data_IF_350204172682
#
_entry.id   IF_350204172682
#
_cell.length_a   1.000
_cell.length_b   1.000
_cell.length_c   1.000
_cell.angle_alpha   90.00
_cell.angle_beta   90.00
_cell.angle_gamma   90.00
#
_symmetry.space_group_name_H-M   'P 1'
#
loop_
_entity.id
_entity.type
_entity.pdbx_description
1 polymer ?
#
# COMPACT_ATOMS: atom_id res chain seq x y z
N UNK A 1 8.35 -7.89 12.89
CA UNK A 1 8.26 -6.65 12.50
C UNK A 1 8.02 -5.94 11.79
N UNK A 2 7.02 -4.39 11.75
CA UNK A 2 5.47 -3.61 11.28
C UNK A 2 6.36 -2.17 10.46
N UNK A 3 5.71 -2.57 9.31
CA UNK A 3 5.99 -1.46 8.75
C UNK A 3 4.26 -0.76 8.54
N UNK A 4 4.31 0.67 9.00
CA UNK A 4 2.75 1.70 9.18
C UNK A 4 2.58 1.69 7.53
N UNK A 5 1.00 1.82 7.75
CA UNK A 5 0.32 2.33 6.70
C UNK A 5 0.83 3.97 6.27
N UNK A 6 1.13 4.35 4.93
CA UNK A 6 1.64 5.66 4.11
C UNK A 6 2.88 5.76 4.65
N UNK A 7 3.67 4.63 4.85
CA UNK A 7 4.87 4.46 5.28
C UNK A 7 4.93 5.78 6.66
N UNK A 8 4.09 5.81 7.26
CA UNK A 8 4.46 6.68 8.95
C UNK A 8 4.90 6.71 9.85
N UNK A 9 5.66 7.29 10.16
CA UNK A 9 7.20 7.44 11.09
C UNK A 9 6.01 7.42 12.70
N UNK A 10 5.31 6.73 12.98
CA UNK A 10 4.20 6.67 13.48
C UNK A 10 3.94 5.25 14.29
N UNK A 11 5.04 4.79 15.41
CA UNK A 11 5.05 3.49 15.57
C UNK A 11 3.38 3.45 16.19
N UNK A 12 2.43 4.08 16.40
CA UNK A 12 1.72 3.68 17.51
C UNK A 12 0.15 3.93 16.65
N UNK A 13 0.52 3.85 14.92
CA UNK A 13 -0.52 4.16 14.33
C UNK A 13 -1.42 2.77 14.08
N UNK A 14 -1.16 1.01 14.00
CA UNK A 14 -2.10 0.63 13.93
C UNK A 14 -2.33 -0.35 15.64
N UNK A 15 -2.08 0.57 16.61
CA UNK A 15 -1.93 0.28 18.06
C UNK A 15 -2.63 -1.07 18.67
N UNK A 16 -4.44 -1.10 17.97
CA UNK A 16 -4.77 -2.07 18.72
C UNK A 16 -4.93 -2.97 18.02
N UNK A 17 -4.36 -3.74 17.24
CA UNK A 17 -3.87 -4.31 16.27
C UNK A 17 -2.47 -5.19 16.77
N UNK A 18 -1.95 -4.05 16.66
CA UNK A 18 -0.18 -4.39 16.84
C UNK A 18 -0.08 -5.19 18.86
N UNK A 19 -0.85 -4.48 19.45
CA UNK A 19 -1.36 -5.04 20.92
C UNK A 19 -1.78 -5.76 21.10
N UNK A 20 -2.59 -6.72 20.18
CA UNK A 20 -3.14 -7.70 20.12
C UNK A 20 -2.35 -8.96 19.67
N UNK A 21 -1.34 -8.45 18.91
CA UNK A 21 -0.23 -9.36 18.31
C UNK A 21 0.93 -9.64 19.77
N UNK A 22 1.35 -8.47 20.57
CA UNK A 22 1.93 -8.63 21.71
C UNK A 22 1.27 -9.38 22.75
N UNK A 23 0.04 -9.14 22.85
CA UNK A 23 -0.51 -10.14 24.04
C UNK A 23 -0.41 -11.29 23.81
N UNK A 24 -0.10 -11.93 23.20
CA UNK A 24 0.15 -13.35 22.25
C UNK A 24 1.39 -13.92 23.06
N UNK A 25 2.31 -12.85 23.28
CA UNK A 25 3.79 -13.14 23.34
C UNK A 25 4.41 -13.03 22.89
N UNK A 26 4.84 -11.89 21.52
CA UNK A 26 5.21 -11.79 20.76
C UNK A 26 5.90 -10.62 20.98
N UNK A 27 7.13 -10.40 20.46
CA UNK A 27 7.72 -8.87 20.50
C UNK A 27 7.29 -8.48 19.25
N UNK A 28 6.80 -7.39 19.12
CA UNK A 28 6.24 -6.26 18.08
C UNK A 28 7.19 -5.05 18.34
N UNK A 29 7.80 -4.74 16.83
CA UNK A 29 8.36 -3.52 16.56
C UNK A 29 7.84 -3.12 15.20
N UNK A 30 7.14 -1.59 15.92
CA UNK A 30 6.96 -1.00 14.70
C UNK A 30 7.83 0.00 14.28
N UNK A 31 7.79 0.74 13.05
CA UNK A 31 8.50 1.18 12.05
C UNK A 31 8.14 3.26 13.23
N UNK A 32 9.16 4.13 13.41
CA UNK A 32 9.18 4.98 13.79
C UNK A 32 8.66 5.10 15.65
N UNK A 33 8.50 6.44 16.34
CA UNK A 33 8.44 6.56 17.37
C UNK A 33 7.39 6.55 17.73
N UNK A 34 6.66 6.06 19.00
CA UNK A 34 4.85 6.16 19.28
C UNK A 34 4.57 7.94 19.26
N UNK A 35 3.60 7.68 18.80
CA UNK A 35 2.91 9.20 17.97
C UNK A 35 3.93 10.04 17.16
N UNK A 36 5.11 9.50 16.58
CA UNK A 36 6.24 9.96 15.74
C UNK A 36 5.44 10.59 14.24
N UNK A 37 6.39 11.28 13.59
CA UNK A 37 5.93 11.40 12.52
C UNK A 37 7.02 11.67 11.19
N UNK A 38 6.47 11.91 10.21
CA UNK A 38 7.48 11.16 9.04
C UNK A 38 7.44 10.60 8.45
N UNK A 39 8.47 9.88 7.65
CA UNK A 39 8.43 9.04 6.72
C UNK A 39 9.08 7.76 7.22
N UNK A 40 9.13 6.20 6.75
CA UNK A 40 9.71 5.54 7.25
C UNK A 40 10.73 4.45 5.81
N UNK A 41 11.38 3.66 6.09
CA UNK A 41 11.98 3.04 4.90
C UNK A 41 11.76 1.60 5.57
N UNK A 42 12.10 0.76 4.16
CA UNK A 42 12.48 -1.25 4.55
C UNK A 42 14.03 -0.63 5.50
N UNK A 43 14.73 0.13 5.34
CA UNK A 43 15.65 0.00 6.45
C UNK A 43 16.11 0.47 7.72
N UNK A 44 14.51 0.47 8.01
CA UNK A 44 14.17 0.54 9.37
C UNK A 44 13.63 -0.99 9.97
N UNK A 45 13.11 -1.49 9.22
CA UNK A 45 12.62 -2.92 9.20
C UNK A 45 14.27 -3.80 9.87
N UNK A 46 14.96 -3.78 8.88
CA UNK A 46 16.03 -5.05 8.96
C UNK A 46 16.94 -4.25 10.70
N UNK A 47 17.22 -2.87 11.14
CA UNK A 47 17.50 -2.15 11.92
C UNK A 47 16.92 -2.04 13.14
N UNK A 48 15.57 -2.98 13.28
CA UNK A 48 14.75 -3.08 14.11
C UNK A 48 15.02 -4.45 14.41
N UNK A 49 15.28 -5.57 13.28
CA UNK A 49 15.68 -7.09 13.92
C UNK A 49 17.13 -7.09 14.31
N UNK A 50 17.80 -6.06 13.95
CA UNK A 50 19.52 -5.74 14.70
C UNK A 50 19.41 -5.39 15.97
N UNK A 51 18.47 -4.44 16.49
CA UNK A 51 18.38 -3.67 17.59
C UNK A 51 17.57 -4.99 18.70
N UNK A 52 16.67 -5.96 18.06
CA UNK A 52 16.25 -6.92 18.82
C UNK A 52 16.75 -7.91 18.89
N UNK A 53 18.12 -8.68 18.03
CA UNK A 53 19.37 -9.38 18.18
C UNK A 53 20.33 -8.90 19.56
N UNK A 54 20.64 -7.80 19.55
CA UNK A 54 21.32 -7.09 20.27
C UNK A 54 20.77 -6.97 21.25
N UNK A 55 19.57 -6.62 21.85
CA UNK A 55 19.11 -6.66 23.04
C UNK A 55 18.69 -8.44 23.76
N UNK A 56 18.51 -9.10 22.85
CA UNK A 56 18.52 -10.57 23.23
C UNK A 56 20.02 -10.96 23.73
N UNK A 57 21.33 -10.89 23.77
CA UNK A 57 22.76 -10.44 24.06
C UNK A 57 22.87 -10.08 25.16
N UNK A 58 22.18 -8.60 25.32
CA UNK A 58 23.00 -7.27 25.72
C UNK A 58 22.84 -7.22 27.23
N UNK A 59 23.82 -7.96 27.90
CA UNK A 59 23.96 -7.62 30.12
C UNK A 59 23.01 -6.88 30.28
N UNK A 60 22.01 -7.12 31.41
CA UNK A 60 21.55 -5.63 32.09
C UNK A 60 19.87 -5.68 31.12
N UNK A 61 19.79 -6.49 29.40
CA UNK A 61 18.61 -5.79 29.17
C UNK A 61 17.16 -6.73 30.20
N UNK A 62 16.35 -6.43 30.09
CA UNK A 62 15.11 -7.17 30.21
C UNK A 62 14.85 -8.13 29.03
N UNK A 63 15.13 -8.14 27.92
CA UNK A 63 14.99 -8.63 27.25
C UNK A 63 15.88 -9.99 27.08
N UNK A 64 16.98 -9.68 27.81
CA UNK A 64 18.47 -10.77 27.68
C UNK A 64 17.47 -12.31 27.75
N UNK A 65 18.15 -13.28 26.68
CA UNK A 65 17.83 -14.33 26.37
C UNK A 65 16.10 -14.62 26.33
N UNK A 66 15.25 -13.75 26.27
CA UNK A 66 13.86 -13.73 25.92
C UNK A 66 13.22 -13.78 25.00
N UNK A 67 14.33 -12.88 23.75
CA UNK A 67 13.60 -13.31 21.95
C UNK A 67 14.17 -14.46 21.36
N UNK A 68 13.17 -15.06 20.90
CA UNK A 68 13.90 -16.23 19.63
C UNK A 68 14.14 -15.72 18.71
N UNK A 69 15.01 -15.41 18.27
CA UNK A 69 15.77 -14.65 16.71
C UNK A 69 15.83 -14.98 15.66
N UNK A 70 15.63 -16.62 16.18
CA UNK A 70 15.83 -17.32 15.02
C UNK A 70 14.03 -17.35 13.87
N UNK A 71 13.08 -16.91 14.92
CA UNK A 71 12.09 -16.89 14.06
C UNK A 71 11.10 -15.21 14.31
N UNK A 72 11.66 -15.03 13.20
CA UNK A 72 11.13 -13.11 12.79
C UNK A 72 9.88 -13.08 11.67
N UNK A 73 9.20 -12.98 12.27
CA UNK A 73 8.20 -12.08 11.08
C UNK A 73 8.55 -10.97 10.65
N UNK A 74 7.93 -10.59 9.08
CA UNK A 74 7.90 -9.05 8.75
C UNK A 74 6.41 -9.10 7.79
N UNK A 75 5.88 -7.27 8.58
CA UNK A 75 4.46 -7.27 7.46
C UNK A 75 4.74 -5.77 7.68
N UNK A 76 3.55 -5.46 6.65
CA UNK A 76 3.17 -3.88 7.21
C UNK A 76 1.47 -3.91 6.07
N UNK A 77 1.28 -2.56 6.29
CA UNK A 77 -0.19 -2.42 6.41
C UNK A 77 -0.03 -1.17 4.99
N UNK A 78 -0.29 -1.28 3.75
CA UNK A 78 -0.62 -0.20 2.04
C UNK A 78 1.16 -0.16 2.09
N UNK A 79 1.79 1.17 2.18
CA UNK A 79 3.19 1.67 2.29
C UNK A 79 4.16 0.76 2.98
N UNK A 80 3.38 0.43 4.21
CA UNK A 80 4.60 -0.77 4.74
C UNK A 80 4.94 -1.86 4.88
N UNK A 81 3.71 -2.55 3.70
CA UNK A 81 3.73 -3.83 2.92
C UNK A 81 4.59 -3.55 2.18
N UNK A 82 5.35 -2.64 1.32
CA UNK A 82 5.85 -2.46 0.31
C UNK A 82 7.12 -2.37 1.27
N UNK A 83 7.48 -2.00 2.42
CA UNK A 83 8.56 -1.91 3.04
C UNK A 83 8.97 -3.15 3.43
N UNK A 84 7.95 -4.38 3.84
CA UNK A 84 8.11 -5.93 3.98
C UNK A 84 8.59 -6.19 2.87
N UNK A 85 7.74 -6.14 1.84
CA UNK A 85 8.60 -7.17 0.62
C UNK A 85 10.20 -6.66 0.08
N UNK A 86 10.66 -5.21 0.49
CA UNK A 86 11.90 -4.62 -0.19
C UNK A 86 12.79 -5.75 1.49
N UNK A 87 12.35 -6.11 2.55
CA UNK A 87 13.42 -7.13 3.05
C UNK A 87 12.70 -8.39 3.30
N UNK A 88 12.13 -8.33 2.03
CA UNK A 88 11.30 -10.50 2.86
C UNK A 88 12.62 -11.65 2.33
N UNK A 89 13.25 -11.30 1.65
CA UNK A 89 14.34 -11.71 1.33
C UNK A 89 15.82 -11.88 2.55
N UNK A 90 15.69 -11.52 3.35
CA UNK A 90 16.86 -11.61 4.27
C UNK A 90 16.72 -12.81 5.51
N UNK A 91 18.01 -13.40 5.27
CA UNK A 91 18.21 -14.64 5.67
C UNK A 91 17.52 -14.79 7.12
N UNK A 92 17.36 -13.84 7.97
CA UNK A 92 16.89 -14.21 9.34
C UNK A 92 15.29 -14.00 9.35
N UNK A 93 14.50 -13.83 8.00
CA UNK A 93 12.96 -13.97 8.36
C UNK A 93 12.08 -15.41 7.67
N UNK A 94 11.49 -15.72 8.41
CA UNK A 94 10.76 -16.98 8.59
C UNK A 94 9.69 -17.00 7.94
N UNK A 95 8.95 -15.44 7.67
CA UNK A 95 7.45 -15.12 7.21
C UNK A 95 6.93 -13.67 6.69
N UNK A 96 6.61 -13.83 5.57
CA UNK A 96 6.07 -11.93 5.29
C UNK A 96 4.66 -12.27 5.73
N UNK A 97 4.44 -11.11 6.23
CA UNK A 97 2.50 -11.19 5.99
C UNK A 97 2.54 -9.53 5.27
N UNK A 98 1.68 -9.33 4.01
CA UNK A 98 1.37 -8.50 3.32
C UNK A 98 -0.37 -8.00 4.05
N UNK A 99 -0.36 -6.79 4.53
CA UNK A 99 -2.21 -6.14 4.64
C UNK A 99 -1.99 -5.16 4.01
N UNK A 100 -3.29 -5.11 3.02
CA UNK A 100 -3.92 -4.19 2.45
C UNK A 100 -2.77 -3.48 1.74
N UNK A 101 -1.57 -4.21 0.64
CA UNK A 101 -1.02 -3.54 -0.06
C UNK A 101 -0.59 -4.45 -0.93
N UNK A 102 0.39 -4.32 -1.90
CA UNK A 102 0.68 -5.28 -3.20
C UNK A 102 1.59 -4.15 -3.69
N UNK A 103 2.98 -5.09 -4.99
CA UNK A 103 3.52 -4.04 -5.65
C UNK A 103 3.02 -3.29 -6.43
N UNK A 104 3.52 -2.09 -6.45
CA UNK A 104 2.98 -0.64 -7.58
C UNK A 104 3.05 -0.55 -8.39
N UNK A 105 3.86 -1.76 -9.21
CA UNK A 105 4.99 -1.67 -10.65
C UNK A 105 5.90 -3.09 -10.95
N UNK A 106 5.69 -3.23 -12.49
CA UNK A 106 6.28 -4.66 -12.68
C UNK A 106 7.63 -4.51 -12.61
N UNK A 107 8.56 -3.50 -12.38
CA UNK A 107 9.64 -3.12 -12.09
C UNK A 107 10.05 -3.70 -10.91
N UNK A 108 9.36 -3.68 -9.64
CA UNK A 108 9.14 -3.87 -8.06
C UNK A 108 9.10 -5.58 -8.73
N UNK A 109 8.62 -6.39 -9.49
CA UNK A 109 8.25 -7.67 -9.44
C UNK A 109 9.51 -9.14 -9.31
N UNK A 110 10.98 -8.42 -9.35
CA UNK A 110 11.80 -8.82 -8.51
C UNK A 110 12.06 -9.26 -7.32
N UNK A 111 11.36 -8.50 -6.38
CA UNK A 111 10.76 -8.78 -5.20
C UNK A 111 10.20 -9.91 -4.83
N UNK A 112 9.14 -10.12 -5.56
CA UNK A 112 8.43 -11.92 -5.39
C UNK A 112 9.08 -12.82 -6.00
N UNK A 113 10.05 -13.02 -6.81
CA UNK A 113 10.84 -13.89 -7.35
C UNK A 113 11.79 -14.26 -6.67
N UNK A 114 12.38 -13.46 -5.41
CA UNK A 114 13.33 -14.12 -4.87
C UNK A 114 12.81 -14.45 -3.32
N UNK A 115 11.76 -14.67 -3.30
CA UNK A 115 10.61 -15.19 -1.85
C UNK A 115 11.25 -16.42 -1.90
N UNK A 116 11.68 -17.07 -0.55
CA UNK A 116 12.30 -18.22 -0.55
C UNK A 116 11.02 -18.90 0.67
N UNK A 117 10.45 -18.02 1.35
CA UNK A 117 9.83 -18.57 2.96
C UNK A 117 8.48 -17.89 2.76
N UNK A 118 7.59 -18.49 3.49
CA UNK A 118 6.19 -18.79 3.26
C UNK A 118 5.67 -17.16 3.30
N UNK A 119 4.66 -16.74 2.53
CA UNK A 119 3.94 -15.21 2.42
C UNK A 119 2.42 -15.56 2.67
N UNK A 120 1.74 -14.08 3.70
CA UNK A 120 0.29 -14.33 3.78
C UNK A 120 -0.10 -12.74 3.33
N UNK A 121 -1.40 -12.67 2.69
CA UNK A 121 -2.18 -11.42 2.18
C UNK A 121 -3.09 -11.46 3.20
N UNK A 122 -3.35 -10.53 3.60
CA UNK A 122 -4.19 -10.03 4.44
C UNK A 122 -5.30 -8.47 3.74
N UNK A 123 -6.27 -8.79 2.76
CA UNK A 123 -6.95 -7.74 1.80
C UNK A 123 -8.61 -7.57 2.53
N UNK A 124 -8.55 -6.27 2.47
CA UNK A 124 -9.71 -5.67 2.48
C UNK A 124 -11.35 -5.82 1.36
N UNK A 125 -10.35 -6.83 0.56
CA UNK A 125 -11.56 -7.09 -0.23
C UNK A 125 -11.54 -6.30 -1.48
N UNK A 126 -12.49 -6.87 -2.10
CA UNK A 126 -12.29 -5.81 -3.78
C UNK A 126 -12.55 -4.48 -3.91
N UNK A 127 -13.40 -3.45 -2.65
CA UNK A 127 -12.94 -2.15 -2.14
C UNK A 127 -11.51 -1.97 -1.78
N UNK A 128 -10.81 -2.67 -1.11
CA UNK A 128 -9.58 -2.24 -0.91
C UNK A 128 -8.78 -1.73 -2.63
N UNK A 129 -8.25 0.07 -2.32
CA UNK A 129 -7.05 0.26 -3.43
C UNK A 129 -5.96 -0.67 -3.67
N UNK A 130 -6.00 -1.45 -2.60
CA UNK A 130 -4.42 -2.49 -3.04
C UNK A 130 -4.92 -4.02 -3.44
N UNK A 131 -6.22 -4.48 -3.06
CA UNK A 131 -6.62 -5.50 -3.99
C UNK A 131 -5.87 -5.92 -5.33
N UNK A 132 -6.29 -5.04 -6.27
CA UNK A 132 -5.68 -5.36 -8.06
C UNK A 132 -4.13 -5.84 -7.53
N UNK A 133 -3.42 -5.11 -6.77
CA UNK A 133 -1.78 -5.33 -6.86
C UNK A 133 -1.61 -6.52 -6.16
N UNK A 134 -2.28 -6.57 -5.20
CA UNK A 134 -2.16 -8.06 -4.02
C UNK A 134 -2.59 -9.20 -4.72
N UNK A 135 -3.75 -9.41 -6.19
CA UNK A 135 -4.20 -10.63 -6.77
C UNK A 135 -3.52 -10.63 -7.70
N UNK A 136 -2.40 -9.68 -8.42
CA UNK A 136 -1.05 -9.25 -9.28
C UNK A 136 -0.11 -10.07 -8.77
N UNK A 137 0.24 -9.51 -7.69
CA UNK A 137 1.49 -10.02 -7.29
C UNK A 137 1.19 -11.59 -6.67
N UNK A 138 0.30 -12.44 -6.28
CA UNK A 138 -0.35 -13.62 -6.09
C UNK A 138 -0.62 -14.34 -7.36
N UNK A 139 -0.50 -13.76 -8.16
CA UNK A 139 -0.64 -14.53 -9.56
C UNK A 139 0.91 -14.75 -9.84
N UNK A 140 1.79 -13.81 -9.43
CA UNK A 140 3.30 -14.07 -9.99
C UNK A 140 4.02 -14.46 -8.93
N UNK A 141 3.64 -15.28 -7.84
CA UNK A 141 4.41 -16.17 -6.97
C UNK A 141 5.14 -16.85 -7.35
N UNK A 142 6.61 -17.06 -7.17
CA UNK A 142 7.21 -18.89 -7.58
C UNK A 142 6.15 -19.78 -6.90
N UNK A 143 6.25 -20.62 -8.43
CA UNK A 143 5.55 -21.67 -7.68
C UNK A 143 5.63 -22.85 -7.22
N UNK A 144 6.73 -23.15 -6.55
CA UNK A 144 6.79 -23.73 -5.08
C UNK A 144 6.28 -23.37 -3.71
N UNK A 145 6.40 -21.73 -3.77
CA UNK A 145 5.87 -20.78 -2.79
C UNK A 145 5.10 -21.33 -1.25
N UNK A 146 5.14 -21.54 -0.51
CA UNK A 146 3.88 -21.59 0.45
C UNK A 146 3.18 -20.33 0.71
N UNK A 147 1.97 -20.07 0.36
CA UNK A 147 1.13 -18.72 0.20
C UNK A 147 -0.01 -18.48 0.81
N UNK A 148 -0.44 -17.81 1.01
CA UNK A 148 -1.59 -17.76 1.54
C UNK A 148 -2.66 -16.62 1.59
N UNK A 149 -3.49 -16.13 0.67
CA UNK A 149 -4.34 -15.07 0.49
C UNK A 149 -5.90 -15.32 1.43
N UNK A 150 -5.93 -14.72 2.00
CA UNK A 150 -7.49 -14.03 3.04
C UNK A 150 -7.97 -12.26 2.27
N UNK A 151 -8.98 -12.36 1.78
CA UNK A 151 -9.95 -11.47 1.64
C UNK A 151 -10.79 -11.30 2.37
N UNK A 152 -10.94 -9.70 2.96
CA UNK A 152 -12.39 -9.87 4.02
C UNK A 152 -12.90 -8.44 3.37
N UNK A 153 -14.02 -7.85 2.78
CA UNK A 153 -14.77 -6.87 2.77
C UNK A 153 -14.70 -5.93 3.72
N UNK A 154 -13.46 -5.17 3.75
CA UNK A 154 -13.64 -3.99 5.17
C UNK A 154 -12.89 -3.18 4.35
N UNK A 155 -12.34 -3.23 3.25
CA UNK A 155 -11.79 -1.71 2.18
C UNK A 155 -10.32 -1.25 3.04
N UNK A 156 -9.65 -0.87 2.39
CA UNK A 156 -8.45 -0.44 2.76
C UNK A 156 -7.76 0.08 4.29
N UNK A 157 -8.84 0.54 4.82
CA UNK A 157 -8.70 0.42 6.23
C UNK A 157 -8.12 -0.79 7.16
N UNK A 158 -8.89 -1.80 6.44
CA UNK A 158 -9.29 -3.43 7.70
C UNK A 158 -10.08 -3.32 8.74
N UNK A 159 -9.10 -3.48 9.70
CA UNK A 159 -10.01 -3.74 10.57
C UNK A 159 -8.92 -2.71 12.07
N UNK A 160 -7.77 -2.47 11.56
CA UNK A 160 -7.14 -2.03 12.67
C UNK A 160 -7.29 -0.62 13.76
N UNK A 161 -8.72 0.14 13.59
CA UNK A 161 -9.22 0.81 14.33
C UNK A 161 -10.36 0.24 15.16
N UNK A 162 -10.68 -1.29 15.52
CA UNK A 162 -11.20 -1.97 15.65
C UNK A 162 -10.69 -2.60 17.20
N UNK A 163 -11.43 -2.57 18.36
CA UNK A 163 -10.69 -3.63 19.13
C UNK A 163 -10.43 -4.65 18.84
N UNK A 164 -8.78 -4.89 19.23
CA UNK A 164 -7.82 -5.47 18.98
C UNK A 164 -7.03 -5.81 18.07
N UNK A 165 -8.05 -4.65 16.68
CA UNK A 165 -7.84 -4.83 15.78
C UNK A 165 -8.64 -5.46 14.84
N UNK A 166 -9.28 -6.42 15.12
CA UNK A 166 -10.87 -6.82 14.85
C UNK A 166 -10.11 -7.76 14.28
N UNK A 167 -11.10 -8.54 12.86
CA UNK A 167 -10.62 -9.84 12.70
C UNK A 167 -9.19 -10.24 11.38
N UNK A 168 -9.03 -8.88 11.43
CA UNK A 168 -7.41 -8.81 11.08
C UNK A 168 -6.36 -9.43 11.85
N UNK A 169 -6.44 -8.58 13.33
CA UNK A 169 -6.37 -9.01 14.44
C UNK A 169 -5.79 -10.37 14.64
N UNK A 170 -7.01 -10.71 14.97
CA UNK A 170 -7.39 -12.42 15.47
C UNK A 170 -6.54 -13.36 14.38
N UNK A 171 -6.68 -13.15 13.16
CA UNK A 171 -6.20 -13.83 12.08
C UNK A 171 -4.74 -13.53 12.28
N UNK A 172 -4.14 -12.72 11.99
CA UNK A 172 -2.67 -12.22 12.12
C UNK A 172 -2.34 -13.28 13.38
N UNK A 173 -2.76 -13.10 14.22
CA UNK A 173 -2.34 -14.08 15.47
C UNK A 173 -2.40 -15.25 15.63
N UNK A 174 -3.37 -15.79 14.49
CA UNK A 174 -3.55 -17.53 14.59
C UNK A 174 -2.16 -17.87 13.97
N UNK A 175 -2.19 -16.93 12.43
CA UNK A 175 -0.76 -17.26 11.98
C UNK A 175 -0.06 -17.21 11.94
N UNK A 176 0.40 -16.18 12.90
CA UNK A 176 1.93 -16.09 13.92
C UNK A 176 2.11 -17.19 15.00
N UNK A 177 1.31 -17.53 15.74
CA UNK A 177 1.35 -18.69 16.33
C UNK A 177 1.86 -20.16 15.58
N UNK A 178 0.89 -20.11 14.64
CA UNK A 178 1.39 -21.35 13.70
C UNK A 178 2.78 -21.07 13.20
N UNK A 179 3.05 -20.29 12.61
CA UNK A 179 4.29 -20.15 11.30
C UNK A 179 5.71 -19.77 12.79
N UNK A 180 5.22 -19.24 13.73
CA UNK A 180 6.73 -18.90 14.60
C UNK A 180 6.67 -20.12 16.04
N UNK A 181 5.10 -20.10 16.55
CA UNK A 181 5.56 -20.94 18.07
C UNK A 181 5.27 -22.28 17.10
N UNK A 182 5.09 -22.87 16.29
CA UNK A 182 4.82 -24.34 15.76
C UNK A 182 3.11 -25.01 16.11
N UNK A 183 2.36 -23.58 16.49
CA UNK A 183 0.57 -23.89 16.74
C UNK A 183 0.29 -24.57 15.52
N UNK A 184 0.17 -26.00 15.31
CA UNK A 184 -0.53 -26.79 14.44
C UNK A 184 -2.37 -26.82 14.30
N UNK A 185 -2.34 -26.37 15.41
CA UNK A 185 -4.03 -25.55 15.92
C UNK A 185 -4.54 -24.83 15.51
N UNK A 186 -3.74 -23.78 15.46
CA UNK A 186 -3.58 -22.36 14.59
C UNK A 186 -3.67 -22.70 12.88
N UNK A 187 -2.33 -23.12 12.27
CA UNK A 187 -2.63 -23.70 11.42
C UNK A 187 -3.71 -24.45 10.33
N UNK A 188 -4.19 -25.13 11.47
CA UNK A 188 -5.78 -25.68 10.38
C UNK A 188 -6.75 -24.91 10.11
N UNK A 189 -7.09 -23.41 10.70
CA UNK A 189 -7.21 -22.32 9.95
C UNK A 189 -7.05 -21.60 8.50
N UNK A 190 -5.66 -22.07 8.29
CA UNK A 190 -5.29 -22.09 6.71
C UNK A 190 -4.97 -22.66 5.86
N UNK A 191 -5.16 -23.99 6.22
CA UNK A 191 -4.20 -25.14 5.68
C UNK A 191 -5.52 -25.94 4.52
N UNK A 192 -5.62 -25.93 3.28
CA UNK A 192 -6.65 -27.09 2.74
C UNK A 192 -7.90 -26.67 2.45
N UNK A 193 -8.91 -28.08 2.19
CA UNK A 193 -10.08 -26.99 1.25
C UNK A 193 -11.11 -27.28 2.78
N UNK A 194 -11.20 -27.39 3.48
CA UNK A 194 -11.52 -27.28 4.92
C UNK A 194 -11.30 -26.44 5.66
N UNK A 195 -10.26 -25.50 5.80
CA UNK A 195 -9.33 -24.70 6.39
C UNK A 195 -10.29 -23.97 7.56
N UNK A 196 -10.50 -23.32 8.68
CA UNK A 196 -11.47 -22.86 9.51
C UNK A 196 -11.58 -21.62 8.81
N UNK A 197 -11.04 -20.81 8.38
CA UNK A 197 -11.54 -19.96 7.55
C UNK A 197 -12.28 -20.04 6.34
N UNK A 198 -12.14 -21.48 5.99
CA UNK A 198 -12.81 -21.12 3.90
C UNK A 198 -14.45 -21.05 4.39
N UNK A 199 -14.49 -21.64 5.68
CA UNK A 199 -16.33 -21.80 5.72
C UNK A 199 -16.81 -20.48 6.39
N UNK A 200 -16.28 -18.92 6.41
CA UNK A 200 -16.21 -17.52 6.89
C UNK A 200 -16.40 -16.34 6.33
N UNK A 201 -16.56 -15.34 7.09
CA UNK A 201 -16.69 -14.04 5.50
C UNK A 201 -15.40 -14.44 4.77
N UNK A 202 -14.05 -15.01 5.53
CA UNK A 202 -13.02 -14.43 4.40
C UNK A 202 -13.14 -15.43 2.98
N UNK A 203 -12.77 -14.59 1.77
CA UNK A 203 -12.31 -15.43 1.04
C UNK A 203 -10.95 -16.06 0.86
N UNK A 204 -10.64 -17.50 0.89
CA UNK A 204 -9.50 -17.97 1.07
C UNK A 204 -8.96 -17.98 -0.41
N UNK A 205 -7.82 -18.40 -0.59
CA UNK A 205 -7.04 -18.67 -1.91
C UNK A 205 -5.49 -19.39 -1.11
N UNK A 206 -4.90 -20.30 -1.60
CA UNK A 206 -3.49 -21.13 -0.95
C UNK A 206 -2.94 -21.39 -2.28
N UNK A 207 -1.88 -21.76 -2.11
CA UNK A 207 -0.61 -22.33 -2.47
C UNK A 207 0.25 -22.72 -2.07
N UNK A 208 0.48 -24.24 -2.03
CA UNK A 208 1.57 -25.03 -1.44
C UNK A 208 1.78 -25.34 0.22
N UNK A 209 0.46 -24.85 0.37
CA UNK A 209 0.18 -24.64 2.19
C UNK A 209 0.26 -25.75 2.57
N UNK A 210 1.00 -26.17 3.68
CA UNK A 210 1.03 -27.62 4.42
C UNK A 210 1.39 -27.46 5.53
N UNK A 211 0.79 -27.89 7.01
CA UNK A 211 0.67 -27.94 8.19
C UNK A 211 1.81 -28.09 9.01
N UNK A 212 2.53 -28.99 8.02
CA UNK A 212 3.87 -29.74 8.86
C UNK A 212 5.03 -29.83 7.59
N UNK A 213 5.31 -28.58 6.89
CA UNK A 213 6.23 -28.55 6.05
C UNK A 213 6.50 -29.77 4.69
N UNK A 214 5.63 -30.91 4.71
CA UNK A 214 5.64 -31.81 4.25
C UNK A 214 4.69 -31.42 2.89
N UNK A 215 5.01 -31.84 1.65
CA UNK A 215 4.29 -31.82 0.55
C UNK A 215 3.08 -32.80 0.66
N UNK A 216 1.75 -32.39 0.45
CA UNK A 216 0.43 -33.11 0.50
C UNK A 216 0.02 -33.04 -0.98
N UNK A 217 1.13 -34.02 -1.76
CA UNK A 217 0.77 -33.57 -3.37
C UNK A 217 0.17 -34.56 -3.25
N UNK A 218 -1.74 -34.48 -3.98
CA UNK A 218 -2.58 -35.97 -4.40
C UNK A 218 -1.97 -36.32 -5.82
N UNK A 219 -1.20 -37.65 -5.58
CA UNK A 219 -1.03 -38.60 -6.79
C UNK A 219 -2.99 -39.09 -7.13
N UNK A 220 -2.91 -39.44 -8.91
CA UNK A 220 -4.07 -39.03 -9.37
C UNK A 220 -4.98 -40.52 -9.15
N UNK A 221 -6.78 -40.35 -9.47
CA UNK A 221 -7.33 -41.53 -9.15
C UNK A 221 -8.87 -40.91 -7.91
N UNK A 222 -9.60 -40.43 -8.39
CA UNK A 222 -11.02 -40.73 -9.17
C UNK A 222 -11.79 -40.00 -9.18
N UNK A 223 -11.99 -39.62 -10.92
CA UNK A 223 -13.61 -38.88 -11.19
C UNK A 223 -14.72 -39.38 -10.58
N UNK A 224 -15.69 -38.59 -10.17
CA UNK A 224 -16.88 -38.29 -10.47
C UNK A 224 -17.63 -37.42 -11.45
N UNK A 225 -18.62 -38.07 -12.17
CA UNK A 225 -19.25 -37.24 -12.82
C UNK A 225 -20.03 -36.44 -12.60
N UNK A 226 -20.47 -35.17 -13.45
CA UNK A 226 -21.10 -33.58 -13.42
C UNK A 226 -21.95 -33.58 -12.53
N UNK A 227 -22.72 -32.40 -11.88
CA UNK A 227 -23.93 -31.55 -11.92
C UNK A 227 -23.69 -30.35 -12.11
N UNK A 228 -24.94 -30.07 -12.61
CA UNK A 228 -25.25 -29.14 -13.63
C UNK A 228 -24.82 -27.68 -13.49
N UNK A 229 -24.40 -27.51 -14.65
CA UNK A 229 -23.92 -26.00 -14.72
C UNK A 229 -24.78 -24.45 -14.58
N UNK A 230 -24.51 -23.84 -13.82
CA UNK A 230 -25.27 -22.93 -13.94
C UNK A 230 -24.68 -21.44 -14.94
N UNK A 231 -25.69 -21.28 -16.17
CA UNK A 231 -25.27 -20.16 -16.91
C UNK A 231 -24.71 -18.81 -16.61
N UNK A 232 -23.72 -17.99 -17.33
CA UNK A 232 -23.15 -16.94 -17.00
C UNK A 232 -24.47 -16.07 -16.88
N UNK A 233 -24.75 -14.91 -16.33
CA UNK A 233 -25.19 -13.72 -16.75
C UNK A 233 -24.62 -12.88 -16.92
N UNK A 234 -24.54 -11.82 -17.95
CA UNK A 234 -23.93 -10.77 -18.73
C UNK A 234 -23.76 -9.69 -17.62
N UNK A 235 -22.59 -9.23 -17.68
CA UNK A 235 -22.11 -8.09 -16.70
C UNK A 235 -22.25 -6.89 -18.08
N UNK A 236 -23.41 -6.05 -17.60
CA UNK A 236 -22.85 -4.85 -18.51
C UNK A 236 -21.73 -3.96 -18.56
N UNK A 237 -20.64 -4.13 -19.31
CA UNK A 237 -19.56 -3.45 -19.21
C UNK A 237 -20.07 -1.47 -19.45
N UNK A 238 -19.91 -0.44 -18.81
CA UNK A 238 -19.99 0.62 -19.15
C UNK A 238 -18.38 1.19 -19.70
N UNK A 239 -18.39 1.42 -21.09
CA UNK A 239 -17.32 2.13 -21.73
C UNK A 239 -16.97 3.58 -20.97
N UNK A 240 -16.04 3.89 -21.73
CA UNK A 240 -15.48 5.38 -21.06
C UNK A 240 -16.22 6.10 -21.69
N UNK A 241 -16.13 7.51 -20.89
CA UNK A 241 -17.11 8.74 -21.79
C UNK A 241 -15.53 9.79 -20.72
N UNK A 242 -15.17 10.58 -22.16
CA UNK A 242 -14.26 11.66 -21.93
C UNK A 242 -14.67 12.75 -21.88
N UNK A 243 -13.08 13.74 -20.85
CA UNK A 243 -13.82 14.88 -20.69
C UNK A 243 -11.89 15.91 -20.32
N UNK A 244 -11.41 15.96 -21.30
CA UNK A 244 -10.12 16.85 -21.26
C UNK A 244 -10.70 18.07 -20.87
N UNK A 245 -10.55 18.68 -20.06
CA UNK A 245 -10.28 20.28 -19.77
C UNK A 245 -8.57 20.77 -19.20
N UNK A 246 -7.59 20.73 -19.97
CA UNK A 246 -6.37 21.15 -19.81
C UNK A 246 -6.46 23.03 -19.96
N UNK A 247 -6.57 23.78 -18.81
CA UNK A 247 -6.21 25.29 -19.47
C UNK A 247 -5.39 25.57 -18.41
N UNK A 248 -4.81 24.79 -17.22
CA UNK A 248 -3.97 25.19 -16.14
C UNK A 248 -2.46 24.63 -16.13
N UNK A 249 -2.21 23.70 -17.00
CA UNK A 249 -0.73 23.01 -17.14
C UNK A 249 -1.20 21.51 -16.07
N UNK A 250 -2.06 21.14 -15.87
CA UNK A 250 -2.57 19.83 -15.79
C UNK A 250 -3.61 19.25 -16.54
N UNK A 251 -4.09 18.00 -16.54
CA UNK A 251 -5.01 17.17 -17.30
C UNK A 251 -5.44 16.18 -16.07
N UNK A 252 -6.46 16.09 -15.77
CA UNK A 252 -7.15 15.22 -15.44
C UNK A 252 -8.40 14.16 -15.60
N UNK A 253 -8.39 12.46 -15.32
CA UNK A 253 -9.21 11.71 -16.35
C UNK A 253 -9.77 11.09 -14.87
N UNK A 254 -11.13 10.96 -14.89
CA UNK A 254 -12.50 10.65 -13.80
C UNK A 254 -12.86 9.14 -14.33
N UNK A 255 -12.57 8.34 -13.76
CA UNK A 255 -13.10 6.59 -14.22
C UNK A 255 -13.75 6.10 -12.69
N UNK A 256 -15.14 5.60 -13.04
CA UNK A 256 -15.78 5.11 -11.70
C UNK A 256 -15.40 3.53 -12.12
N UNK A 257 -14.67 2.80 -10.84
CA UNK A 257 -13.77 1.76 -10.57
C UNK A 257 -14.59 0.65 -10.17
N UNK A 258 -15.49 0.94 -9.60
CA UNK A 258 -16.30 0.20 -9.11
C UNK A 258 -18.00 0.73 -8.86
N UNK A 259 -18.93 0.47 -8.92
CA UNK A 259 -20.15 0.57 -8.42
C UNK A 259 -21.19 -0.56 -7.86
N UNK A 260 -22.16 0.35 -6.94
CA UNK A 260 -22.99 -0.42 -6.49
C UNK A 260 -24.22 -0.17 -5.76
N UNK A 261 -25.43 -0.49 -5.99
CA UNK A 261 -26.68 0.12 -5.67
C UNK A 261 -26.79 1.79 -4.46
N UNK A 262 -26.01 1.62 -3.83
CA UNK A 262 -26.01 2.65 -3.00
C UNK A 262 -24.31 3.68 -2.68
N UNK A 263 -23.59 2.97 -3.79
CA UNK A 263 -22.35 4.06 -3.63
C UNK A 263 -21.48 3.46 -4.76
N UNK A 264 -20.43 3.80 -4.91
CA UNK A 264 -18.89 3.91 -6.03
C UNK A 264 -17.87 4.11 -5.41
N UNK A 265 -17.05 3.77 -6.07
CA UNK A 265 -15.43 4.05 -5.96
C UNK A 265 -15.20 4.91 -7.45
N UNK A 266 -14.55 6.16 -7.28
CA UNK A 266 -13.95 7.06 -8.50
C UNK A 266 -12.85 7.02 -8.40
N UNK A 267 -11.89 7.02 -9.25
CA UNK A 267 -10.39 7.47 -9.30
C UNK A 267 -9.95 8.50 -10.30
N UNK A 268 -9.28 9.38 -10.06
CA UNK A 268 -9.13 10.58 -10.64
C UNK A 268 -7.31 10.29 -11.40
N UNK A 269 -6.92 10.07 -12.34
CA UNK A 269 -5.31 10.30 -12.84
C UNK A 269 -5.65 11.88 -13.09
N UNK A 270 -3.91 12.29 -12.76
CA UNK A 270 -3.45 13.88 -12.82
C UNK A 270 -2.67 13.48 -13.32
N UNK A 271 -2.55 14.27 -14.46
CA UNK A 271 -1.15 14.34 -15.23
C UNK A 271 -0.79 15.45 -15.56
N UNK A 272 0.80 15.65 -15.58
CA UNK A 272 1.35 17.32 -15.52
C UNK A 272 1.59 17.23 -17.40
N UNK A 273 1.29 18.64 -17.77
CA UNK A 273 1.80 18.87 -18.91
C UNK A 273 2.81 19.05 -19.64
N UNK A 274 3.05 19.55 -20.19
CA UNK A 274 4.41 20.03 -20.99
C UNK A 274 5.46 21.02 -19.79
N UNK A 275 5.49 20.71 -18.61
CA UNK A 275 6.34 21.43 -17.46
C UNK A 275 6.05 21.10 -16.14
N UNK A 276 7.35 20.71 -15.52
CA UNK A 276 7.08 20.33 -14.41
C UNK A 276 5.99 21.35 -13.15
N UNK A 277 5.14 20.67 -12.13
CA UNK A 277 3.82 20.73 -11.37
C UNK A 277 4.77 20.73 -9.42
N UNK A 278 4.19 21.95 -8.77
CA UNK A 278 4.77 21.63 -7.57
C UNK A 278 3.15 21.53 -6.62
N UNK A 279 2.23 21.45 -7.09
CA UNK A 279 1.12 21.27 -6.63
C UNK A 279 -0.42 20.96 -7.69
N UNK A 280 -1.11 20.48 -7.48
CA UNK A 280 -2.47 20.27 -8.53
C UNK A 280 -3.62 20.54 -7.77
N UNK A 281 -4.84 21.34 -8.52
CA UNK A 281 -6.01 21.46 -7.90
C UNK A 281 -7.20 21.10 -8.86
N UNK A 282 -8.21 20.24 -8.36
CA UNK A 282 -9.51 19.87 -9.51
C UNK A 282 -10.70 20.23 -9.01
N UNK A 283 -11.25 20.70 -9.86
CA UNK A 283 -12.48 21.32 -9.64
C UNK A 283 -13.46 19.67 -9.87
N UNK A 284 -14.00 19.26 -8.96
CA UNK A 284 -14.82 18.27 -9.54
C UNK A 284 -16.29 18.31 -9.70
N UNK A 285 -17.09 18.09 -10.24
CA UNK A 285 -18.46 18.11 -10.36
C UNK A 285 -19.40 17.19 -10.34
N UNK A 286 -19.73 16.73 -8.57
CA UNK A 286 -20.52 15.13 -9.18
C UNK A 286 -22.20 15.58 -9.67
N UNK A 287 -22.71 14.20 -9.95
CA UNK A 287 -23.76 14.05 -10.35
C UNK A 287 -24.88 14.59 -8.78
N UNK A 288 -25.99 14.82 -9.44
CA UNK A 288 -27.11 15.26 -8.50
C UNK A 288 -27.75 13.64 -7.33
N UNK A 289 -27.28 14.22 -6.08
CA UNK A 289 -27.30 12.43 -5.18
C UNK A 289 -26.05 12.04 -4.74
N UNK A 290 -24.82 12.17 -5.46
CA UNK A 290 -24.01 11.53 -4.86
C UNK A 290 -23.61 12.53 -3.73
N UNK A 291 -22.20 12.01 -2.63
CA UNK A 291 -21.66 12.56 -1.96
C UNK A 291 -20.56 11.67 -1.86
N UNK A 292 -19.25 12.22 -1.19
CA UNK A 292 -18.18 11.47 -1.37
C UNK A 292 -18.36 11.40 0.70
N UNK A 293 -18.05 10.09 0.58
CA UNK A 293 -17.69 9.54 1.90
C UNK A 293 -16.54 9.54 2.57
N UNK A 294 -15.73 9.42 1.69
CA UNK A 294 -13.99 9.21 2.03
C UNK A 294 -13.03 8.87 0.65
N UNK A 295 -11.70 10.10 0.95
CA UNK A 295 -11.15 10.49 -0.25
C UNK A 295 -10.07 9.57 0.48
N UNK A 296 -8.63 9.69 -0.42
CA UNK A 296 -7.38 9.67 -0.92
C UNK A 296 -6.51 9.99 -1.72
N UNK A 297 -5.29 10.04 -1.05
CA UNK A 297 -4.30 10.81 -1.95
C UNK A 297 -4.79 12.18 -2.59
N UNK A 298 -5.91 12.61 -1.99
CA UNK A 298 -6.30 14.36 -2.22
C UNK A 298 -7.02 14.86 -1.15
N UNK A 299 -7.31 16.04 -0.95
CA UNK A 299 -7.95 16.75 0.14
C UNK A 299 -9.04 17.25 -0.05
N UNK A 300 -10.45 17.28 0.16
CA UNK A 300 -11.22 17.88 -0.53
C UNK A 300 -11.96 18.68 0.34
N UNK A 301 -12.35 20.26 -0.09
CA UNK A 301 -12.63 21.10 0.66
C UNK A 301 -14.59 21.12 0.91
N UNK A 302 -15.18 19.42 0.42
CA UNK A 302 -16.78 19.40 0.39
C UNK A 302 -16.81 18.19 -0.01
N UNK A 303 -17.94 17.75 0.05
CA UNK A 303 -18.78 16.53 -0.23
C UNK A 303 -19.16 16.76 -1.49
N UNK A 304 -20.24 17.35 -1.73
CA UNK A 304 -21.19 17.24 -2.66
C UNK A 304 -21.39 18.28 -3.35
N UNK A 305 -21.74 18.34 -4.65
CA UNK A 305 -21.73 19.20 -5.69
C UNK A 305 -20.79 19.11 -6.53
N UNK A 306 -19.95 20.59 -6.55
CA UNK A 306 -18.78 21.21 -7.17
C UNK A 306 -17.98 20.98 -5.77
N UNK A 307 -16.52 20.05 -5.94
CA UNK A 307 -15.83 20.08 -4.87
C UNK A 307 -14.47 20.24 -5.11
N UNK A 308 -13.70 21.26 -4.71
CA UNK A 308 -12.41 21.13 -4.93
C UNK A 308 -11.82 20.39 -4.43
N UNK A 309 -10.71 19.88 -5.09
CA UNK A 309 -9.56 18.62 -4.86
C UNK A 309 -8.20 19.21 -4.96
N UNK A 310 -7.12 19.06 -3.41
CA UNK A 310 -6.08 19.54 -3.98
C UNK A 310 -5.37 18.20 -3.25
N UNK A 311 -3.88 18.39 -3.90
CA UNK A 311 -2.91 17.42 -3.71
C UNK A 311 -2.32 16.98 -2.19
N UNK A 312 -2.15 15.75 -1.92
CA UNK A 312 -1.24 16.21 -0.25
C UNK A 312 -0.21 15.92 -1.01
N UNK A 313 0.64 16.21 0.63
CA UNK A 313 2.50 16.57 0.17
C UNK A 313 3.57 16.37 -0.48
N UNK A 314 2.69 14.71 -0.51
CA UNK A 314 3.63 13.90 -1.04
C UNK A 314 3.11 13.81 -2.98
N UNK A 315 2.31 14.39 -3.20
CA UNK A 315 2.09 13.64 -4.86
C UNK A 315 1.24 15.09 -5.71
N UNK A 316 1.97 16.31 -5.11
CA UNK A 316 1.36 17.52 -5.63
C UNK A 316 3.33 17.79 -6.84
N UNK A 317 3.88 17.34 -6.82
CA UNK A 317 4.85 17.17 -7.54
C UNK A 317 5.09 16.27 -8.83
N UNK A 318 5.58 16.64 -9.73
CA UNK A 318 5.11 16.06 -10.74
C UNK A 318 6.14 16.21 -11.80
N UNK A 319 6.92 15.60 -12.41
CA UNK A 319 7.62 16.37 -13.54
C UNK A 319 6.59 16.33 -15.09
N UNK A 320 6.93 16.98 -16.48
CA UNK A 320 6.29 17.04 -17.32
C UNK A 320 6.26 15.60 -17.80
N UNK A 321 4.66 15.47 -18.10
CA UNK A 321 3.98 14.33 -18.60
C UNK A 321 3.97 12.97 -17.57
N UNK A 322 4.74 13.52 -16.46
CA UNK A 322 4.21 12.68 -15.08
C UNK A 322 2.67 12.63 -14.39
N UNK A 323 2.29 11.14 -14.00
CA UNK A 323 1.13 11.22 -13.50
C UNK A 323 0.76 10.87 -12.08
N UNK A 324 0.16 11.20 -11.14
CA UNK A 324 -0.33 10.41 -9.90
C UNK A 324 -1.86 10.59 -10.48
N UNK A 325 -2.32 9.09 -9.01
CA UNK A 325 -3.94 9.03 -8.94
C UNK A 325 -4.08 9.36 -7.82
N UNK A 326 -5.40 9.56 -7.67
CA UNK A 326 -6.33 9.94 -6.12
C UNK A 326 -7.53 9.27 -6.76
N UNK A 327 -8.43 8.73 -5.54
CA UNK A 327 -9.80 7.95 -5.56
C UNK A 327 -10.30 8.76 -4.60
N UNK A 328 -11.93 8.49 -4.44
CA UNK A 328 -13.37 8.77 -3.43
C UNK A 328 -13.79 7.22 -3.84
N UNK A 329 -14.08 7.19 -2.37
CA UNK A 329 -15.70 6.53 -1.94
C UNK A 329 -16.78 7.64 -1.99
N UNK A 330 -17.88 7.44 -2.78
CA UNK A 330 -19.30 8.35 -2.77
C UNK A 330 -20.32 7.25 -2.81
N UNK A 331 -21.48 7.96 -1.89
CA UNK A 331 -22.68 7.15 -1.70
C UNK A 331 -23.46 7.50 -3.44
N UNK A 332 -24.63 7.37 -3.88
CA UNK A 332 -25.58 7.25 -5.35
C UNK A 332 -24.72 6.57 -6.19
N UNK A 333 -24.34 7.16 -7.50
CA UNK A 333 -23.94 6.89 -8.79
C UNK A 333 -22.69 8.08 -9.25
N UNK A 334 -21.73 7.32 -9.45
CA UNK A 334 -20.39 8.09 -10.08
C UNK A 334 -21.08 8.18 -11.63
N UNK A 335 -22.09 7.93 -12.28
CA UNK A 335 -21.79 8.13 -13.88
C UNK A 335 -21.94 9.80 -13.69
N UNK A 336 -21.54 10.21 -14.58
CA UNK A 336 -21.59 11.46 -14.87
C UNK A 336 -21.00 12.53 -14.59
N UNK A 337 -19.87 12.28 -13.45
CA UNK A 337 -19.20 13.26 -12.76
C UNK A 337 -18.13 14.01 -13.87
N UNK A 338 -18.01 15.39 -13.68
CA UNK A 338 -16.79 15.75 -14.52
C UNK A 338 -15.61 16.99 -13.61
N UNK A 339 -14.68 16.71 -14.09
CA UNK A 339 -13.20 17.13 -13.96
C UNK A 339 -12.46 17.84 -14.14
N UNK A 340 -12.18 18.99 -14.04
CA UNK A 340 -10.77 19.67 -14.37
C UNK A 340 -9.85 20.23 -13.50
N UNK A 341 -8.44 19.84 -14.28
CA UNK A 341 -7.24 20.43 -13.09
C UNK A 341 -6.89 21.73 -13.45
N UNK A 342 -6.01 22.38 -12.04
CA UNK A 342 -5.06 23.79 -12.32
C UNK A 342 -4.00 23.60 -11.81
N UNK A 343 -3.05 23.72 -12.03
CA UNK A 343 -1.90 23.36 -11.46
C UNK A 343 -1.15 24.40 -10.99
N UNK A 344 -0.15 24.03 -10.07
CA UNK A 344 1.04 25.14 -9.38
C UNK A 344 2.11 24.61 -9.53
N UNK A 345 2.92 26.49 -10.37
CA UNK A 345 4.16 25.89 -11.28
C UNK A 345 5.35 26.35 -10.17
N UNK A 346 6.57 25.59 -10.26
CA UNK A 346 7.50 25.58 -9.48
C UNK A 346 8.14 26.95 -10.25
N UNK A 347 7.50 27.99 -10.79
CA UNK A 347 8.22 28.83 -10.99
C UNK A 347 7.24 30.07 -10.54
N UNK A 348 7.04 30.95 -9.71
CA UNK A 348 7.16 31.86 -9.17
C UNK A 348 7.05 32.63 -7.71
N UNK A 349 7.88 33.49 -6.95
CA UNK A 349 7.04 33.35 -5.35
C UNK A 349 5.72 35.05 -6.07
N UNK A 350 5.16 34.42 -5.18
CA UNK A 350 3.76 35.38 -4.96
C UNK A 350 4.20 37.08 -5.02
N UNK A 351 3.65 38.00 -6.21
CA UNK A 351 3.74 39.14 -6.49
C UNK A 351 5.07 39.97 -4.74
N UNK A 352 5.52 40.38 -5.32
CA UNK A 352 6.13 42.00 -5.50
C UNK A 352 6.30 43.02 -6.85
N UNK A 353 5.39 43.61 -6.67
CA UNK A 353 5.20 44.98 -7.62
C UNK A 353 6.38 45.18 -7.42
N UNK A 354 7.66 45.37 -8.64
CA UNK A 354 8.23 47.03 -8.78
C UNK A 354 7.53 47.27 -10.52
N UNK A 355 7.03 48.53 -10.59
CA UNK A 355 7.38 49.05 -11.84
C UNK A 355 7.88 49.04 -13.28
N UNK A 356 7.77 49.19 -14.40
CA UNK A 356 8.42 49.07 -15.70
C UNK A 356 9.82 50.29 -15.56
N UNK A 357 11.15 49.09 -16.32
CA UNK A 357 12.41 50.18 -16.30
C UNK A 357 13.27 49.39 -17.55
N UNK A 358 13.10 49.77 -18.70
CA UNK A 358 13.62 49.98 -20.16
C UNK A 358 15.05 49.00 -20.13
N UNK A 359 14.66 48.31 -21.60
CA UNK A 359 15.70 47.78 -22.34
C UNK A 359 16.98 48.19 -21.96
N UNK A 360 17.52 47.15 -22.20
CA UNK A 360 18.90 46.75 -23.02
C UNK A 360 19.66 46.02 -23.53
N UNK A 361 19.97 45.86 -24.46
CA UNK A 361 19.93 44.56 -25.57
C UNK A 361 21.08 43.21 -25.12
N UNK A 362 21.19 42.25 -25.55
CA UNK A 362 22.09 41.37 -25.66
C UNK A 362 23.31 41.49 -25.51
N UNK A 363 24.17 40.96 -24.68
CA UNK A 363 25.75 40.72 -24.69
C UNK A 363 26.18 39.11 -24.31
N UNK A 364 27.29 38.88 -25.17
CA UNK A 364 27.83 37.63 -25.63
C UNK A 364 28.02 36.72 -25.17
N UNK A 365 28.74 35.17 -25.56
CA UNK A 365 29.03 34.36 -24.38
C UNK A 365 30.33 34.13 -24.13
N UNK A 366 30.74 34.09 -23.03
CA UNK A 366 32.00 33.36 -22.07
C UNK A 366 31.91 32.09 -21.64
N UNK A 367 32.60 31.49 -22.01
CA UNK A 367 32.68 29.37 -22.41
C UNK A 367 33.96 29.19 -20.82
N UNK A 368 33.64 27.84 -20.42
CA UNK A 368 34.23 26.97 -19.25
C UNK A 368 35.52 26.96 -19.59
N UNK A 369 35.77 27.29 -18.02
CA UNK A 369 37.46 26.26 -17.75
C UNK A 369 37.31 26.37 -16.39
N UNK A 370 38.26 24.76 -16.18
CA UNK A 370 38.08 24.21 -15.25
C UNK A 370 39.22 25.00 -13.97
N UNK A 371 39.28 25.25 -12.58
CA UNK A 371 40.30 25.29 -11.61
C UNK A 371 41.00 24.09 -11.55
N UNK A 372 42.28 24.24 -11.14
CA UNK A 372 43.58 23.61 -10.75
C UNK A 372 43.56 23.80 -9.39
N UNK A 373 43.85 22.87 -8.59
CA UNK A 373 44.34 22.87 -7.42
C UNK A 373 45.99 23.27 -7.23
N UNK A 374 46.61 23.46 -5.79
CA UNK A 374 47.75 23.96 -5.59
C UNK A 374 47.45 25.13 -4.25
N UNK A 375 47.56 24.25 -3.11
CA UNK A 375 48.77 23.90 -1.93
C UNK A 375 49.32 25.57 -1.84
N UNK A 376 49.47 25.36 -0.51
CA UNK A 376 50.39 25.84 0.92
C UNK A 376 50.70 26.86 1.92
N UNK A 377 50.43 27.33 2.45
CA UNK A 377 51.31 28.06 3.35
C UNK A 377 50.91 28.67 4.60
N UNK A 378 51.16 28.10 6.21
CA UNK A 378 51.66 29.04 6.84
C UNK A 378 51.05 29.77 7.13
N UNK A 379 50.69 30.40 9.16
CA UNK A 379 51.42 30.39 10.03
C UNK A 379 50.36 30.28 10.92
#
# INVERSE_FOLDING_TARGET
>A
MWGNGGCAANGTAQHNFLREIASHGFLVIANGRPNGSGSTTSQMLTQAMDWAVAENSRQGSVLNGRIETGKIAVGGFSCGGLEAYAVSNDPRISTTLIFSSGLLNDADDYQLRRLTKPIAYFIGGPSDIAYPNAIDDWGKLPAGLPAFMGNLNVGHGGTYDQPNGGEFGRVAVLYLKWRLKGDRAAGTNFVGPNCGLCNTQWQVQQKNLTLDGVDVSPSPGVSPSPSPAVTPSPSPSPSPSPSSGGTGGCSARYSVQSQWNEGFVAAIDVTAGNAAINGWRLSLTLPGGATIVSMWNGVNSGTSGTVTVTNQSYNGRLAAGQSTNLGFQGTGSGAGASVTCTASDLRRPPGGGVTAGRDLGPGPPWSWRPARAGTDGTA
#
